data_IF_145812995316
#
_entry.id   IF_145812995316
#
_cell.length_a   1.000
_cell.length_b   1.000
_cell.length_c   1.000
_cell.angle_alpha   90.00
_cell.angle_beta   90.00
_cell.angle_gamma   90.00
#
_symmetry.space_group_name_H-M   'P 1'
#
loop_
_entity.id
_entity.type
_entity.pdbx_description
1 polymer ?
#
# COMPACT_ATOMS: atom_id res chain seq x y z
N UNK A 1 -5.49 4.21 -49.14
CA UNK A 1 -5.12 2.96 -48.14
C UNK A 1 -4.25 3.63 -47.00
N UNK A 2 -4.97 3.68 -45.89
CA UNK A 2 -4.17 4.34 -44.99
C UNK A 2 -3.03 3.36 -44.46
N UNK A 3 -1.65 4.05 -44.30
CA UNK A 3 -0.60 3.45 -44.02
C UNK A 3 -1.13 2.54 -43.15
N UNK A 4 -0.12 1.12 -42.81
CA UNK A 4 -0.40 0.20 -41.55
C UNK A 4 0.04 0.80 -40.58
N UNK A 5 0.87 1.82 -40.29
CA UNK A 5 1.83 2.71 -39.09
C UNK A 5 0.95 3.39 -38.60
N UNK A 6 0.04 3.79 -39.42
CA UNK A 6 -0.77 4.83 -39.03
C UNK A 6 -2.15 4.62 -38.27
N UNK A 7 -2.70 3.06 -38.90
CA UNK A 7 -3.58 2.27 -38.50
C UNK A 7 -3.04 1.87 -36.88
N UNK A 8 -1.90 1.46 -36.86
CA UNK A 8 -1.24 0.64 -35.56
C UNK A 8 -1.72 1.93 -34.27
N UNK A 9 -0.99 3.14 -34.96
CA UNK A 9 -1.14 4.66 -33.91
C UNK A 9 -2.37 4.87 -33.22
N UNK A 10 -3.40 4.65 -34.45
CA UNK A 10 -4.62 5.40 -34.12
C UNK A 10 -5.62 4.21 -33.56
N UNK A 11 -5.60 3.21 -33.90
CA UNK A 11 -5.56 1.98 -33.07
C UNK A 11 -5.33 1.53 -31.37
N UNK A 12 -4.32 2.11 -31.26
CA UNK A 12 -3.33 2.77 -29.85
C UNK A 12 -3.78 3.83 -28.90
N UNK A 13 -4.07 4.26 -29.61
CA UNK A 13 -4.93 6.00 -29.23
C UNK A 13 -6.53 5.40 -29.24
N UNK A 14 -7.11 4.73 -29.82
CA UNK A 14 -8.58 4.44 -30.01
C UNK A 14 -8.98 3.26 -28.63
N UNK A 15 -7.78 2.36 -28.39
CA UNK A 15 -8.27 0.91 -27.50
C UNK A 15 -7.63 1.01 -26.22
N UNK A 16 -6.39 1.97 -26.16
CA UNK A 16 -5.63 1.94 -25.08
C UNK A 16 -6.39 3.35 -23.58
N UNK A 17 -6.85 3.17 -23.02
CA UNK A 17 -7.57 3.43 -21.86
C UNK A 17 -6.44 4.65 -21.18
N UNK A 18 -6.49 6.03 -21.38
CA UNK A 18 -5.00 6.70 -21.05
C UNK A 18 -4.74 6.90 -19.72
N UNK A 19 -4.03 7.24 -19.45
CA UNK A 19 -2.94 7.06 -18.18
C UNK A 19 -3.61 7.86 -17.01
N UNK A 20 -4.33 9.12 -17.50
CA UNK A 20 -4.82 9.45 -16.55
C UNK A 20 -6.40 8.94 -16.10
N UNK A 21 -6.87 8.10 -16.79
CA UNK A 21 -8.06 7.52 -17.31
C UNK A 21 -7.97 6.60 -16.38
N UNK A 22 -6.87 5.34 -16.61
CA UNK A 22 -6.46 4.71 -15.90
C UNK A 22 -6.04 5.27 -14.31
N UNK A 23 -5.02 6.30 -13.87
CA UNK A 23 -5.57 6.85 -12.74
C UNK A 23 -6.20 7.02 -11.50
N UNK A 24 -7.65 7.79 -13.00
CA UNK A 24 -8.80 7.57 -12.09
C UNK A 24 -9.52 6.81 -11.80
N UNK A 25 -9.50 5.83 -12.41
CA UNK A 25 -10.12 4.05 -12.38
C UNK A 25 -9.08 3.29 -11.03
N UNK A 26 -7.73 3.85 -10.72
CA UNK A 26 -7.09 3.52 -9.72
C UNK A 26 -7.44 4.07 -8.75
N UNK A 27 -8.02 4.94 -8.31
CA UNK A 27 -8.26 5.93 -6.82
C UNK A 27 -9.92 5.04 -6.86
N UNK A 28 -10.12 4.30 -5.78
CA UNK A 28 -11.34 4.85 -5.17
C UNK A 28 -11.45 5.74 -4.19
N UNK A 29 -11.65 6.89 -5.15
CA UNK A 29 -11.66 8.58 -3.95
C UNK A 29 -12.99 8.77 -4.23
N UNK A 30 -14.03 9.35 -2.97
CA UNK A 30 -15.33 10.19 -3.41
C UNK A 30 -15.16 10.55 -4.67
N UNK A 31 -14.49 11.64 -4.86
CA UNK A 31 -14.08 12.17 -6.42
C UNK A 31 -14.97 11.81 -7.79
N UNK A 32 -14.36 10.59 -7.87
CA UNK A 32 -14.66 9.27 -8.51
C UNK A 32 -16.27 9.19 -8.82
N UNK A 33 -16.14 8.88 -7.44
CA UNK A 33 -18.06 8.34 -7.99
C UNK A 33 -18.81 9.64 -7.86
N UNK A 34 -18.24 10.73 -7.29
CA UNK A 34 -18.88 12.17 -7.96
C UNK A 34 -19.48 12.30 -9.26
N UNK A 35 -18.03 12.36 -9.68
CA UNK A 35 -17.59 12.02 -11.43
C UNK A 35 -18.59 11.53 -12.26
N UNK A 36 -18.65 10.16 -11.48
CA UNK A 36 -19.74 9.17 -12.49
C UNK A 36 -21.30 9.64 -12.12
N UNK A 37 -21.38 10.22 -11.12
CA UNK A 37 -22.95 10.34 -10.69
C UNK A 37 -23.38 12.16 -11.93
N UNK A 38 -21.77 12.82 -11.69
CA UNK A 38 -22.38 14.38 -12.38
C UNK A 38 -22.59 13.72 -14.43
N UNK A 39 -21.68 13.00 -14.49
CA UNK A 39 -21.74 12.72 -15.86
C UNK A 39 -23.41 11.41 -15.89
N UNK A 40 -23.72 10.67 -15.25
CA UNK A 40 -25.18 10.23 -15.18
C UNK A 40 -25.97 11.56 -15.41
N UNK A 41 -25.89 12.70 -14.51
CA UNK A 41 -26.64 13.94 -14.38
C UNK A 41 -26.63 14.31 -16.17
N UNK A 42 -25.54 14.61 -16.68
CA UNK A 42 -25.68 15.02 -17.89
C UNK A 42 -26.86 13.66 -19.10
N UNK A 43 -25.88 12.37 -19.07
CA UNK A 43 -27.20 12.05 -19.39
C UNK A 43 -28.65 11.88 -19.38
N UNK A 44 -29.28 12.01 -18.59
CA UNK A 44 -30.53 12.30 -17.61
C UNK A 44 -31.14 13.74 -18.52
N UNK A 45 -30.14 14.69 -18.65
CA UNK A 45 -30.73 15.86 -18.73
C UNK A 45 -30.85 16.19 -20.34
N UNK A 46 -30.13 15.45 -20.88
CA UNK A 46 -30.24 15.08 -22.42
C UNK A 46 -31.01 14.20 -23.03
N UNK A 47 -31.54 13.26 -22.22
CA UNK A 47 -32.70 12.36 -22.33
C UNK A 47 -33.86 13.48 -22.39
N UNK A 48 -33.77 14.24 -21.45
CA UNK A 48 -34.92 14.97 -20.91
C UNK A 48 -35.30 15.68 -22.11
N UNK A 49 -34.16 16.42 -22.89
CA UNK A 49 -34.48 16.98 -24.53
C UNK A 49 -34.48 16.33 -25.37
N UNK A 50 -34.57 14.95 -25.80
CA UNK A 50 -35.65 14.26 -26.64
C UNK A 50 -37.04 14.19 -26.84
N UNK A 51 -37.39 14.82 -27.56
CA UNK A 51 -38.98 15.03 -27.67
C UNK A 51 -39.82 13.70 -27.67
N UNK A 52 -39.20 12.24 -27.76
CA UNK A 52 -40.11 11.34 -27.40
C UNK A 52 -40.02 10.53 -26.17
N UNK A 53 -39.84 11.64 -25.06
CA UNK A 53 -40.09 11.13 -23.47
C UNK A 53 -41.79 11.22 -23.08
N UNK A 54 -42.63 10.37 -23.18
CA UNK A 54 -43.91 10.19 -21.65
C UNK A 54 -43.32 10.83 -20.97
N UNK A 55 -44.61 11.61 -20.42
CA UNK A 55 -44.89 12.25 -18.68
C UNK A 55 -44.28 11.48 -18.10
N UNK A 56 -45.23 9.83 -18.01
CA UNK A 56 -44.96 9.23 -16.93
C UNK A 56 -43.02 8.86 -16.59
N UNK A 57 -42.36 8.87 -17.34
CA UNK A 57 -40.88 8.80 -17.49
C UNK A 57 -40.16 9.94 -17.26
N UNK A 58 -41.08 11.10 -17.92
CA UNK A 58 -39.97 12.31 -17.00
C UNK A 58 -40.07 12.90 -15.90
N UNK A 59 -41.24 12.49 -15.12
CA UNK A 59 -40.74 12.52 -13.71
C UNK A 59 -39.92 12.13 -12.73
N UNK A 60 -39.68 10.66 -13.28
CA UNK A 60 -38.92 9.85 -12.27
C UNK A 60 -37.09 10.69 -12.75
N UNK A 61 -37.01 10.88 -14.13
CA UNK A 61 -35.62 11.59 -14.38
C UNK A 61 -35.59 12.85 -13.90
N UNK A 62 -36.77 13.50 -14.11
CA UNK A 62 -36.29 14.80 -12.88
C UNK A 62 -35.91 14.27 -11.47
N UNK A 63 -36.65 13.81 -10.88
CA UNK A 63 -36.12 13.39 -9.28
C UNK A 63 -35.16 12.65 -9.33
N UNK A 64 -34.69 12.19 -10.15
CA UNK A 64 -33.03 11.10 -9.85
C UNK A 64 -32.39 12.37 -10.06
N UNK A 65 -32.44 13.40 -10.82
CA UNK A 65 -31.61 14.68 -11.11
C UNK A 65 -31.45 15.84 -10.01
N UNK A 66 -32.79 15.43 -9.13
CA UNK A 66 -32.66 16.26 -8.16
C UNK A 66 -32.04 15.65 -6.91
N UNK A 67 -31.99 14.38 -6.82
CA UNK A 67 -31.03 13.68 -5.87
C UNK A 67 -29.76 13.59 -6.58
N UNK A 68 -29.19 13.03 -7.55
CA UNK A 68 -28.17 13.36 -8.18
C UNK A 68 -27.35 14.78 -7.55
N UNK A 69 -28.44 16.24 -7.56
CA UNK A 69 -27.46 17.43 -7.20
C UNK A 69 -27.99 17.68 -5.97
N UNK A 70 -28.47 16.65 -4.88
CA UNK A 70 -28.13 16.75 -3.62
C UNK A 70 -27.06 15.82 -2.87
N UNK A 71 -27.03 14.85 -3.86
CA UNK A 71 -25.75 13.91 -3.53
C UNK A 71 -24.29 14.52 -3.73
N UNK A 72 -24.30 15.31 -4.84
CA UNK A 72 -22.97 16.27 -5.24
C UNK A 72 -22.87 17.50 -4.59
N UNK A 73 -23.90 17.72 -3.89
CA UNK A 73 -23.72 18.81 -2.98
C UNK A 73 -23.60 18.59 -1.53
N UNK A 74 -24.28 17.63 -0.80
CA UNK A 74 -23.90 16.83 0.34
C UNK A 74 -23.78 15.71 -0.06
N UNK A 75 -22.57 14.78 0.24
CA UNK A 75 -22.50 13.17 0.47
C UNK A 75 -22.33 13.07 1.87
N UNK A 76 -22.76 13.56 2.78
CA UNK A 76 -22.85 12.86 4.19
C UNK A 76 -23.65 11.45 4.25
N UNK A 77 -23.08 10.71 5.13
CA UNK A 77 -23.32 9.21 5.08
C UNK A 77 -24.92 9.64 5.53
N UNK A 78 -25.96 10.02 6.31
CA UNK A 78 -27.37 10.49 5.99
C UNK A 78 -27.46 10.82 4.73
N UNK A 79 -27.71 11.92 4.18
CA UNK A 79 -27.72 12.19 2.85
C UNK A 79 -27.55 11.11 1.75
N UNK A 80 -26.84 10.13 2.13
CA UNK A 80 -26.42 8.95 1.01
C UNK A 80 -27.64 8.13 1.52
N UNK A 81 -27.50 7.49 2.58
CA UNK A 81 -28.90 6.94 3.03
C UNK A 81 -30.14 7.01 2.44
N UNK A 82 -30.66 8.55 2.79
CA UNK A 82 -31.96 9.26 2.47
C UNK A 82 -31.91 9.51 1.20
N UNK A 83 -30.73 9.13 0.01
CA UNK A 83 -30.75 9.24 -0.92
C UNK A 83 -30.81 7.87 -1.83
N UNK A 84 -30.68 6.55 -1.11
CA UNK A 84 -30.70 5.51 -1.32
C UNK A 84 -32.45 4.75 -1.02
N UNK A 85 -33.06 5.19 0.01
CA UNK A 85 -34.18 4.80 -0.10
C UNK A 85 -34.94 5.77 -0.52
N UNK A 86 -35.07 6.73 -1.07
CA UNK A 86 -35.34 7.42 -1.94
C UNK A 86 -35.89 6.67 -3.07
N UNK A 87 -34.63 6.29 -4.00
CA UNK A 87 -34.09 5.36 -4.92
C UNK A 87 -34.80 4.07 -4.97
N UNK A 88 -34.60 3.20 -3.48
CA UNK A 88 -35.99 2.11 -3.52
C UNK A 88 -36.98 2.50 -3.55
N UNK A 89 -37.51 3.57 -2.92
CA UNK A 89 -38.80 3.91 -2.94
C UNK A 89 -39.26 4.22 -4.37
N UNK A 90 -38.83 5.00 -5.18
CA UNK A 90 -39.25 5.14 -6.50
C UNK A 90 -38.72 3.87 -7.47
N UNK A 91 -37.99 2.80 -7.50
CA UNK A 91 -37.77 1.41 -8.06
C UNK A 91 -39.01 0.50 -7.67
N UNK A 92 -39.56 0.70 -6.31
CA UNK A 92 -40.56 -0.30 -6.14
C UNK A 92 -41.99 0.30 -6.51
N UNK A 93 -42.50 1.46 -6.98
CA UNK A 93 -43.16 2.20 -7.78
C UNK A 93 -43.35 2.32 -8.69
N UNK A 94 -42.24 2.66 -9.54
CA UNK A 94 -42.04 2.62 -10.62
C UNK A 94 -42.22 1.39 -11.69
N UNK A 95 -43.43 1.67 -12.40
CA UNK A 95 -43.62 0.66 -13.46
C UNK A 95 -43.20 1.20 -15.13
N UNK A 96 -42.75 2.27 -15.39
CA UNK A 96 -42.08 2.55 -16.90
C UNK A 96 -41.08 2.38 -17.58
N UNK A 97 -40.65 3.01 -18.68
CA UNK A 97 -40.11 2.06 -19.39
C UNK A 97 -38.54 1.84 -19.24
N UNK A 98 -38.35 0.86 -19.55
CA UNK A 98 -36.96 -0.35 -18.96
C UNK A 98 -36.08 1.01 -19.08
N UNK A 99 -35.89 2.00 -20.43
CA UNK A 99 -34.61 2.67 -20.51
C UNK A 99 -34.59 3.75 -18.76
N UNK A 100 -35.60 3.96 -18.47
CA UNK A 100 -35.96 5.26 -17.44
C UNK A 100 -35.20 4.08 -16.32
N UNK A 101 -35.64 2.87 -16.19
CA UNK A 101 -35.64 1.93 -14.92
C UNK A 101 -33.97 1.75 -14.86
N UNK A 102 -33.22 1.43 -16.38
CA UNK A 102 -31.76 1.19 -16.15
C UNK A 102 -31.24 2.40 -15.76
N UNK A 103 -31.52 3.31 -16.15
CA UNK A 103 -30.66 4.91 -15.06
C UNK A 103 -30.63 5.13 -13.87
N UNK A 104 -32.26 4.45 -13.15
CA UNK A 104 -32.44 4.61 -11.60
C UNK A 104 -31.67 3.34 -11.30
N UNK A 105 -31.86 2.64 -11.86
CA UNK A 105 -30.62 0.98 -11.06
C UNK A 105 -29.14 1.36 -10.99
N UNK A 106 -28.72 2.18 -12.44
CA UNK A 106 -27.40 2.56 -12.46
C UNK A 106 -27.37 3.50 -11.33
N UNK A 107 -28.10 4.96 -11.14
CA UNK A 107 -27.95 5.74 -9.90
C UNK A 107 -28.10 5.10 -8.35
N UNK A 108 -28.80 4.07 -8.34
CA UNK A 108 -28.68 3.37 -6.57
C UNK A 108 -27.48 2.87 -6.59
N UNK A 109 -26.49 1.97 -7.69
CA UNK A 109 -25.90 1.66 -7.84
C UNK A 109 -24.24 2.40 -7.65
N UNK A 110 -24.61 3.44 -7.90
CA UNK A 110 -23.63 4.20 -7.97
C UNK A 110 -23.64 5.43 -6.87
N UNK A 111 -24.65 5.40 -6.04
CA UNK A 111 -25.30 5.74 -4.57
C UNK A 111 -24.50 5.07 -3.56
N UNK A 112 -24.82 3.70 -3.59
CA UNK A 112 -24.44 2.61 -2.97
C UNK A 112 -23.20 2.61 -2.73
N UNK A 113 -22.56 2.63 -3.61
CA UNK A 113 -20.64 2.70 -3.74
C UNK A 113 -20.32 3.86 -3.32
N UNK A 114 -21.10 5.07 -3.81
CA UNK A 114 -20.23 6.18 -2.98
C UNK A 114 -20.55 6.02 -0.81
N UNK A 115 -21.47 5.47 -0.79
CA UNK A 115 -21.62 5.57 0.68
C UNK A 115 -20.53 4.64 1.45
N UNK A 116 -20.58 3.47 0.88
CA UNK A 116 -19.28 2.60 0.87
C UNK A 116 -18.09 3.45 1.07
N UNK A 117 -17.50 4.21 0.05
CA UNK A 117 -16.56 4.87 -0.16
C UNK A 117 -16.31 5.62 1.27
N UNK A 118 -16.88 6.70 1.20
CA UNK A 118 -17.53 7.72 2.39
C UNK A 118 -17.09 7.09 4.13
N UNK A 119 -17.69 5.91 3.89
CA UNK A 119 -18.06 5.21 5.19
C UNK A 119 -16.19 4.78 5.73
N UNK A 120 -15.54 3.83 4.37
CA UNK A 120 -14.16 3.41 4.34
C UNK A 120 -13.08 4.82 4.28
N UNK A 121 -13.15 5.95 4.14
CA UNK A 121 -12.82 7.17 4.28
C UNK A 121 -13.12 7.68 5.59
N UNK A 122 -13.58 7.98 5.87
CA UNK A 122 -14.02 7.75 7.60
C UNK A 122 -13.51 7.17 8.45
N UNK A 123 -13.61 5.75 8.66
CA UNK A 123 -12.52 4.97 9.12
C UNK A 123 -11.25 4.87 8.93
N UNK A 124 -10.96 5.07 8.04
CA UNK A 124 -9.50 5.44 7.51
C UNK A 124 -8.71 6.47 8.74
N UNK A 125 -9.92 7.88 8.48
CA UNK A 125 -9.47 9.05 9.40
C UNK A 125 -9.64 8.88 10.66
N UNK A 126 -10.60 8.02 10.98
CA UNK A 126 -10.54 7.95 12.78
C UNK A 126 -9.38 6.89 13.18
N UNK A 127 -8.73 5.95 12.41
CA UNK A 127 -7.97 5.53 12.35
C UNK A 127 -6.54 5.79 12.71
N UNK A 128 -6.45 6.27 12.14
CA UNK A 128 -5.62 7.25 11.93
C UNK A 128 -5.08 8.53 13.11
N UNK A 129 -6.37 8.83 13.26
CA UNK A 129 -6.45 10.10 14.49
C UNK A 129 -5.79 9.41 15.66
N UNK A 130 -6.62 8.41 16.21
CA UNK A 130 -6.28 7.43 17.45
C UNK A 130 -5.00 6.81 17.39
N UNK A 131 -3.91 6.17 16.14
CA UNK A 131 -2.88 6.20 16.25
C UNK A 131 -1.98 7.61 16.42
N UNK A 132 -1.91 8.70 15.65
CA UNK A 132 -1.63 10.13 16.26
C UNK A 132 -1.48 10.09 17.79
N UNK A 133 -2.81 10.41 18.36
CA UNK A 133 -2.88 10.43 19.93
C UNK A 133 -1.73 9.33 20.80
N UNK A 134 -2.37 8.09 19.78
CA UNK A 134 -1.25 6.90 20.83
C UNK A 134 0.32 7.31 20.69
N UNK A 135 0.27 7.58 19.78
CA UNK A 135 1.91 7.98 19.30
C UNK A 135 2.61 9.10 20.43
N UNK A 136 1.34 10.50 20.56
CA UNK A 136 1.39 11.50 20.84
C UNK A 136 1.86 11.62 22.73
N UNK A 137 1.00 10.32 23.43
CA UNK A 137 1.13 9.96 24.82
C UNK A 137 2.39 8.91 24.43
N UNK A 138 3.13 8.14 24.14
CA UNK A 138 4.36 7.20 23.90
C UNK A 138 5.46 8.46 23.79
N UNK A 139 5.56 9.56 22.92
CA UNK A 139 6.24 10.63 22.69
C UNK A 139 6.74 11.60 24.07
N UNK A 140 5.07 11.77 24.76
CA UNK A 140 5.44 12.51 25.79
C UNK A 140 5.76 11.86 27.02
N UNK A 141 5.64 10.28 27.34
CA UNK A 141 6.26 9.59 28.40
C UNK A 141 7.62 9.34 28.13
N UNK A 142 7.83 8.71 26.76
CA UNK A 142 9.44 9.37 26.40
C UNK A 142 10.55 9.97 26.88
N UNK A 143 9.74 11.30 26.67
CA UNK A 143 10.19 12.56 27.00
C UNK A 143 10.41 12.54 28.64
N UNK A 144 9.17 12.77 29.54
CA UNK A 144 9.55 12.43 30.98
C UNK A 144 10.85 11.14 31.28
N UNK A 145 10.36 10.00 30.60
CA UNK A 145 11.69 9.40 30.90
C UNK A 145 13.19 9.73 30.40
N UNK A 146 13.34 10.22 29.92
CA UNK A 146 14.45 11.17 29.28
C UNK A 146 15.01 12.45 29.77
N UNK A 147 13.81 12.92 30.27
CA UNK A 147 13.83 14.09 31.40
C UNK A 147 14.16 13.56 33.00
N UNK A 148 14.30 12.08 32.97
CA UNK A 148 14.19 12.05 34.34
C UNK A 148 15.42 11.27 34.75
N UNK A 149 16.32 10.67 33.16
CA UNK A 149 17.47 10.37 32.99
C UNK A 149 18.81 10.97 33.45
N UNK A 150 18.42 12.26 32.67
CA UNK A 150 19.35 13.19 32.33
C UNK A 150 19.34 14.19 33.95
N UNK A 151 18.27 14.01 34.08
CA UNK A 151 18.21 14.73 35.66
C UNK A 151 19.12 13.55 36.66
N UNK A 152 19.03 12.21 36.45
CA UNK A 152 19.94 11.07 37.01
C UNK A 152 21.54 11.58 36.99
N UNK A 153 21.92 11.37 36.12
CA UNK A 153 22.97 11.72 34.90
C UNK A 153 23.28 12.96 34.89
N UNK A 154 22.96 14.00 35.62
CA UNK A 154 23.44 15.13 36.15
C UNK A 154 24.04 14.92 37.32
N UNK A 155 23.11 14.52 38.18
CA UNK A 155 23.21 14.78 39.55
C UNK A 155 24.69 13.55 40.08
N UNK A 156 24.97 12.15 39.33
CA UNK A 156 25.93 11.76 38.78
C UNK A 156 27.55 12.25 38.79
N UNK A 157 27.32 12.71 37.68
CA UNK A 157 28.50 13.55 37.29
C UNK A 157 28.90 14.49 38.03
N UNK A 158 28.01 15.18 38.64
CA UNK A 158 28.49 16.17 39.85
C UNK A 158 28.88 15.37 41.33
N UNK A 159 28.04 14.73 41.30
CA UNK A 159 29.14 13.40 42.30
C UNK A 159 30.59 12.90 42.29
N UNK A 160 30.63 12.73 40.86
CA UNK A 160 32.21 12.69 40.26
C UNK A 160 32.95 13.80 40.41
N UNK A 161 32.26 14.79 40.21
CA UNK A 161 33.24 16.02 40.02
C UNK A 161 33.25 16.28 41.26
N UNK A 162 32.83 16.39 42.43
CA UNK A 162 32.36 16.22 43.64
C UNK A 162 33.75 15.38 44.77
N UNK A 163 33.79 14.50 44.27
CA UNK A 163 34.62 13.07 44.91
C UNK A 163 35.96 13.37 44.21
N UNK A 164 36.13 13.88 42.66
CA UNK A 164 37.84 14.14 42.65
C UNK A 164 38.48 15.20 43.20
N UNK A 165 37.55 16.47 43.16
CA UNK A 165 37.98 17.55 44.78
C UNK A 165 38.13 17.18 45.75
N UNK A 166 37.65 15.48 46.40
CA UNK A 166 38.12 14.71 47.92
C UNK A 166 39.29 14.15 47.63
N UNK A 167 40.38 14.34 47.35
CA UNK A 167 41.54 13.58 46.96
C UNK A 167 42.26 14.65 48.68
N UNK A 168 42.05 13.75 49.52
CA UNK A 168 43.01 13.97 50.42
C UNK A 168 43.89 14.79 51.14
N UNK A 169 44.21 15.21 52.53
CA UNK A 169 45.08 16.17 52.60
C UNK A 169 46.31 15.67 52.98
N UNK A 170 46.36 14.53 52.55
CA UNK A 170 47.84 13.55 52.68
C UNK A 170 48.10 12.71 51.69
N UNK A 171 47.45 13.05 50.40
CA UNK A 171 47.65 12.33 49.33
C UNK A 171 48.73 12.68 48.18
N UNK A 172 49.81 12.40 48.89
CA UNK A 172 51.47 12.01 47.77
C UNK A 172 51.07 12.17 45.80
N UNK A 173 51.10 13.57 45.62
CA UNK A 173 51.23 13.35 44.09
C UNK A 173 52.02 12.17 43.64
N UNK A 174 51.57 11.24 43.04
CA UNK A 174 52.20 10.47 41.92
C UNK A 174 52.75 11.44 40.99
N UNK A 175 54.21 11.75 41.28
CA UNK A 175 54.97 12.13 40.23
C UNK A 175 55.12 11.54 39.59
N UNK A 176 55.13 11.79 37.74
CA UNK A 176 55.22 10.92 36.91
C UNK A 176 56.31 10.10 36.84
N UNK A 177 56.59 9.03 36.38
CA UNK A 177 57.58 8.51 36.19
C UNK A 177 58.35 8.48 34.58
N UNK A 178 58.60 10.08 34.38
CA UNK A 178 59.30 10.41 33.25
C UNK A 178 60.48 9.51 32.62
N UNK A 179 60.44 8.50 31.86
CA UNK A 179 61.24 7.91 31.27
C UNK A 179 62.21 8.75 30.45
N UNK A 180 62.96 9.61 30.66
CA UNK A 180 64.20 10.62 30.01
C UNK A 180 64.51 9.07 28.96
N UNK A 181 64.65 9.00 28.10
CA UNK A 181 65.15 8.26 26.76
C UNK A 181 64.85 9.25 25.44
N UNK A 182 65.23 10.22 25.37
CA UNK A 182 64.51 12.03 24.55
C UNK A 182 64.23 11.35 23.18
N UNK A 183 63.63 12.25 22.76
CA UNK A 183 63.82 13.32 21.82
C UNK A 183 63.13 14.13 21.35
N UNK A 184 63.20 15.47 21.56
CA UNK A 184 63.11 16.92 21.19
C UNK A 184 61.87 17.17 20.23
N UNK A 185 61.14 17.79 21.32
CA UNK A 185 60.79 19.24 20.48
C UNK A 185 59.76 19.45 19.09
N UNK A 186 58.50 20.02 19.45
CA UNK A 186 57.61 20.82 18.33
C UNK A 186 55.95 20.40 18.31
N UNK A 187 55.19 20.90 18.27
CA UNK A 187 54.45 21.63 18.71
C UNK A 187 53.03 21.52 18.87
N UNK A 188 52.66 22.34 19.90
CA UNK A 188 50.87 22.60 20.37
C UNK A 188 49.95 22.34 19.17
N UNK A 189 48.98 21.99 19.00
CA UNK A 189 47.64 22.19 18.91
C UNK A 189 46.61 21.01 19.60
N UNK A 190 45.81 21.86 20.67
CA UNK A 190 44.32 21.72 21.37
C UNK A 190 43.25 20.38 20.38
N UNK A 191 42.99 19.52 20.97
CA UNK A 191 41.95 18.68 20.84
C UNK A 191 40.64 19.60 21.22
N UNK A 192 39.23 20.03 20.48
CA UNK A 192 38.38 20.21 20.97
C UNK A 192 37.30 19.62 19.53
N UNK A 193 35.95 19.16 20.16
CA UNK A 193 35.51 17.84 19.57
C UNK A 193 34.55 18.44 18.01
N UNK A 194 34.02 17.61 17.88
CA UNK A 194 33.29 16.94 16.81
C UNK A 194 32.45 18.10 16.04
N UNK A 195 32.25 18.03 14.82
CA UNK A 195 30.94 18.49 13.96
C UNK A 195 30.73 17.24 12.90
N UNK A 196 29.83 17.36 12.73
CA UNK A 196 29.36 16.19 11.70
C UNK A 196 29.49 16.83 9.89
N UNK A 197 29.90 15.78 9.64
CA UNK A 197 28.78 15.96 7.77
C UNK A 197 29.38 14.82 6.93
N UNK A 198 28.41 14.31 6.65
CA UNK A 198 28.18 13.79 5.24
C UNK A 198 28.98 12.78 4.00
N UNK A 199 28.97 11.48 4.10
CA UNK A 199 28.82 10.77 3.32
C UNK A 199 30.04 10.81 1.88
N UNK A 200 29.95 9.68 1.37
CA UNK A 200 29.28 8.67 1.47
C UNK A 200 30.23 6.65 1.17
N UNK A 201 30.68 6.61 2.41
CA UNK A 201 31.87 4.85 1.55
C UNK A 201 30.24 3.82 1.34
N UNK A 202 30.33 3.46 0.03
CA UNK A 202 30.34 2.11 -0.05
C UNK A 202 30.89 1.50 -0.15
N UNK A 203 30.79 0.47 1.08
CA UNK A 203 31.63 -0.82 1.24
C UNK A 203 30.40 -1.75 0.55
N UNK A 204 31.21 -2.31 -0.42
CA UNK A 204 30.97 -3.73 -0.73
C UNK A 204 31.48 -4.84 0.48
N UNK A 205 30.87 -5.85 0.75
CA UNK A 205 31.86 -6.55 2.10
C UNK A 205 31.35 -6.70 3.55
N UNK A 206 30.61 -6.49 4.00
CA UNK A 206 30.22 -7.17 5.20
C UNK A 206 28.83 -7.70 5.42
N UNK A 207 28.51 -8.64 5.01
CA UNK A 207 27.21 -9.44 5.63
C UNK A 207 27.38 -11.02 5.18
N UNK A 208 28.39 -11.40 6.18
CA UNK A 208 28.26 -12.69 7.05
C UNK A 208 27.58 -12.26 8.28
N UNK A 209 26.25 -13.07 8.77
CA UNK A 209 25.91 -12.88 9.50
C UNK A 209 25.87 -13.49 11.23
N UNK A 210 26.13 -12.54 11.97
CA UNK A 210 26.33 -13.14 13.44
C UNK A 210 25.24 -14.25 13.82
N UNK A 211 25.92 -15.82 13.46
CA UNK A 211 26.06 -16.63 13.61
C UNK A 211 26.24 -16.77 15.43
N UNK A 212 25.18 -16.23 16.80
CA UNK A 212 25.77 -16.54 18.00
C UNK A 212 24.31 -16.32 18.80
N UNK A 213 23.79 -17.48 19.07
CA UNK A 213 22.46 -17.73 19.93
C UNK A 213 20.92 -17.85 18.86
N UNK A 214 20.80 -18.95 18.37
CA UNK A 214 19.75 -19.46 17.97
C UNK A 214 19.23 -20.58 19.17
N UNK A 215 19.42 -20.29 20.46
CA UNK A 215 18.85 -21.60 21.35
C UNK A 215 16.55 -20.82 21.68
N UNK A 216 15.96 -21.66 21.18
CA UNK A 216 14.29 -21.09 21.29
C UNK A 216 14.25 -20.11 19.91
N UNK A 217 14.71 -20.59 18.96
CA UNK A 217 13.53 -20.28 17.88
C UNK A 217 12.20 -21.08 17.93
N UNK A 218 11.05 -20.04 18.54
CA UNK A 218 9.94 -20.48 18.07
C UNK A 218 9.44 -20.42 16.85
N UNK A 219 8.83 -21.34 16.29
CA UNK A 219 8.13 -22.11 14.95
C UNK A 219 8.07 -20.69 14.37
N UNK A 220 6.91 -19.74 14.91
CA UNK A 220 6.67 -18.28 14.50
C UNK A 220 8.20 -17.59 13.81
N UNK A 221 8.99 -17.70 14.53
CA UNK A 221 9.80 -16.52 14.42
C UNK A 221 10.87 -17.32 12.76
N UNK A 222 10.80 -18.96 12.45
CA UNK A 222 11.22 -19.51 11.43
C UNK A 222 10.20 -19.12 10.47
N UNK A 223 8.93 -18.68 10.66
CA UNK A 223 7.84 -18.62 9.54
C UNK A 223 8.07 -17.18 9.26
N UNK A 224 8.12 -15.81 10.34
CA UNK A 224 8.43 -14.72 9.66
C UNK A 224 9.77 -14.42 8.59
N UNK A 225 10.77 -15.37 9.30
CA UNK A 225 12.00 -15.24 8.40
C UNK A 225 12.21 -15.53 7.10
N UNK A 226 11.42 -16.89 7.30
CA UNK A 226 10.86 -17.21 5.72
C UNK A 226 10.12 -16.48 4.81
N UNK A 227 9.26 -15.97 5.17
CA UNK A 227 8.36 -14.97 4.19
C UNK A 227 9.21 -13.61 4.41
N UNK A 228 10.19 -12.96 5.40
CA UNK A 228 11.26 -12.01 4.98
C UNK A 228 11.85 -12.65 3.60
N UNK A 229 12.43 -13.34 3.67
CA UNK A 229 13.39 -13.97 2.53
C UNK A 229 12.47 -13.68 1.17
N UNK A 230 10.74 -14.34 1.31
CA UNK A 230 10.27 -14.30 0.44
C UNK A 230 9.93 -12.86 -0.11
N UNK A 231 9.79 -12.02 0.68
CA UNK A 231 9.11 -10.50 0.24
C UNK A 231 10.61 -9.97 -0.39
N UNK A 232 11.63 -10.07 0.41
CA UNK A 232 13.02 -9.63 -0.73
C UNK A 232 13.10 -9.94 -1.99
N UNK A 233 13.30 -11.72 -2.49
CA UNK A 233 13.38 -11.98 -3.82
C UNK A 233 12.29 -11.30 -4.79
N UNK A 234 10.46 -11.36 -3.93
CA UNK A 234 9.51 -10.72 -4.81
C UNK A 234 10.13 -9.12 -5.13
N UNK A 235 10.72 -8.87 -4.08
CA UNK A 235 10.71 -7.30 -4.79
C UNK A 235 11.84 -7.36 -5.67
N UNK A 236 13.35 -8.03 -5.66
CA UNK A 236 13.77 -8.15 -6.34
C UNK A 236 13.57 -8.60 -7.78
N UNK A 237 13.23 -9.44 -8.05
CA UNK A 237 11.97 -10.00 -9.15
C UNK A 237 11.15 -9.23 -10.21
N UNK A 238 10.36 -8.15 -8.67
CA UNK A 238 9.11 -7.36 -9.65
C UNK A 238 9.68 -6.11 -10.64
N UNK A 239 11.20 -6.20 -10.48
CA UNK A 239 11.83 -4.99 -11.53
C UNK A 239 11.88 -5.79 -13.02
N UNK A 240 12.13 -7.11 -12.94
CA UNK A 240 12.43 -8.01 -14.12
C UNK A 240 11.08 -8.58 -14.66
N UNK A 241 10.28 -7.78 -15.49
CA UNK A 241 9.01 -8.56 -16.31
C UNK A 241 9.21 -9.48 -17.01
N UNK A 242 9.06 -10.86 -16.72
CA UNK A 242 8.28 -12.21 -17.20
C UNK A 242 7.93 -13.38 -16.48
N UNK A 243 5.98 -13.27 -16.50
CA UNK A 243 5.41 -13.98 -16.04
C UNK A 243 5.18 -13.83 -14.82
N UNK A 244 4.33 -12.95 -14.20
CA UNK A 244 3.61 -12.94 -12.62
C UNK A 244 2.84 -14.20 -11.83
N UNK A 245 3.86 -15.34 -12.33
CA UNK A 245 3.00 -16.79 -11.29
C UNK A 245 3.12 -16.40 -10.29
N UNK A 246 1.69 -16.55 -9.63
CA UNK A 246 1.33 -16.33 -8.02
C UNK A 246 1.35 -17.90 -6.83
N UNK A 247 2.73 -17.91 -6.85
CA UNK A 247 3.35 -18.81 -5.66
C UNK A 247 3.03 -18.27 -4.51
N UNK A 248 1.98 -19.68 -3.33
CA UNK A 248 1.75 -19.78 -2.11
C UNK A 248 2.98 -19.75 -1.79
N UNK A 249 3.53 -18.35 -0.85
CA UNK A 249 4.49 -18.66 0.52
C UNK A 249 4.27 -19.60 1.54
N UNK A 250 2.67 -20.08 1.81
CA UNK A 250 2.30 -20.58 3.19
C UNK A 250 3.03 -22.33 2.79
N UNK A 251 2.70 -22.48 1.30
CA UNK A 251 2.77 -23.86 0.71
C UNK A 251 3.94 -24.03 0.80
N UNK A 252 5.09 -23.68 0.32
CA UNK A 252 6.39 -23.37 0.28
C UNK A 252 6.98 -23.23 1.92
N UNK A 253 7.04 -22.90 2.58
CA UNK A 253 7.21 -22.79 3.98
C UNK A 253 7.18 -24.38 4.50
N UNK A 254 5.79 -24.61 4.52
CA UNK A 254 5.46 -26.53 4.82
C UNK A 254 6.64 -27.11 4.05
N UNK A 255 6.45 -27.14 2.79
CA UNK A 255 7.10 -27.77 2.03
C UNK A 255 8.91 -27.80 2.32
N UNK A 256 9.34 -26.80 2.98
CA UNK A 256 10.68 -26.83 3.20
C UNK A 256 11.46 -27.17 4.97
N UNK A 257 9.82 -26.72 5.67
CA UNK A 257 9.75 -27.68 6.83
C UNK A 257 9.92 -29.66 6.65
N UNK A 258 9.01 -30.14 5.79
CA UNK A 258 8.12 -31.32 6.24
C UNK A 258 9.81 -31.66 4.70
N UNK A 259 10.90 -31.21 4.08
CA UNK A 259 11.93 -31.46 3.30
C UNK A 259 13.07 -30.97 4.48
N UNK A 260 13.18 -30.07 5.43
CA UNK A 260 14.15 -30.04 6.47
C UNK A 260 15.13 -29.38 5.56
N UNK A 261 14.38 -28.34 4.92
CA UNK A 261 15.64 -27.26 4.33
C UNK A 261 16.35 -26.44 5.24
N UNK A 262 17.26 -26.61 5.73
CA UNK A 262 18.14 -25.42 6.70
C UNK A 262 18.01 -24.12 6.24
N UNK A 263 17.44 -23.21 7.39
CA UNK A 263 17.19 -21.71 6.94
C UNK A 263 18.24 -20.90 5.86
N UNK A 264 19.75 -21.55 6.27
CA UNK A 264 21.05 -20.81 5.20
C UNK A 264 19.93 -21.05 3.60
N UNK A 265 19.64 -22.16 3.45
CA UNK A 265 19.41 -22.42 2.40
C UNK A 265 18.05 -22.24 1.28
N UNK A 266 17.16 -21.56 2.49
CA UNK A 266 15.71 -21.27 1.98
C UNK A 266 15.95 -19.97 1.05
N UNK A 267 17.02 -19.32 0.13
CA UNK A 267 17.19 -18.12 -0.39
C UNK A 267 17.50 -19.05 -1.62
N UNK A 268 17.94 -20.18 -1.89
CA UNK A 268 18.03 -20.76 -3.16
C UNK A 268 16.64 -21.39 -3.23
N UNK A 269 16.50 -22.32 -2.57
CA UNK A 269 14.87 -22.96 -3.05
C UNK A 269 14.01 -21.87 -3.04
N UNK A 270 13.37 -20.97 -2.26
CA UNK A 270 12.79 -19.98 -3.21
C UNK A 270 13.04 -19.45 -3.89
N UNK A 271 13.72 -18.99 -4.41
CA UNK A 271 14.99 -18.30 -5.92
C UNK A 271 14.61 -19.64 -7.14
N UNK A 272 14.53 -20.56 -6.52
CA UNK A 272 14.31 -21.60 -7.53
C UNK A 272 12.30 -22.07 -8.10
N UNK A 273 12.16 -21.93 -7.34
CA UNK A 273 10.46 -21.44 -7.49
C UNK A 273 10.15 -20.32 -8.22
N UNK A 274 10.73 -19.39 -7.77
CA UNK A 274 10.27 -18.15 -8.74
C UNK A 274 10.51 -17.79 -10.06
N UNK A 275 11.66 -18.96 -10.21
CA UNK A 275 12.46 -19.26 -12.00
C UNK A 275 11.74 -20.32 -12.36
N UNK A 276 11.37 -21.04 -11.78
CA UNK A 276 10.76 -22.45 -12.05
C UNK A 276 9.78 -23.06 -11.31
N UNK A 277 8.35 -22.12 -10.85
CA UNK A 277 7.39 -22.70 -10.17
C UNK A 277 7.08 -24.07 -10.33
N UNK A 278 7.12 -24.80 -9.32
CA UNK A 278 6.55 -26.07 -8.84
C UNK A 278 4.93 -25.62 -9.01
N UNK A 279 4.05 -26.84 -9.74
CA UNK A 279 2.68 -26.83 -10.19
C UNK A 279 1.95 -26.97 -8.59
N UNK A 280 2.67 -27.45 -8.01
CA UNK A 280 1.86 -27.89 -6.17
C UNK A 280 2.24 -26.00 -5.36
N UNK A 281 2.59 -25.36 -5.98
CA UNK A 281 2.82 -24.06 -5.44
C UNK A 281 1.81 -22.94 -6.15
N UNK A 282 1.35 -23.00 -7.42
CA UNK A 282 0.95 -22.12 -7.95
C UNK A 282 -0.69 -21.91 -7.60
N UNK A 283 -1.04 -20.50 -7.31
CA UNK A 283 -2.45 -20.11 -6.79
C UNK A 283 -3.42 -19.93 -7.99
N UNK A 284 -4.24 -20.88 -8.18
CA UNK A 284 -5.33 -20.51 -9.01
C UNK A 284 -6.06 -22.13 -9.96
N UNK A 285 -6.90 -22.43 -10.27
CA UNK A 285 -7.46 -23.37 -11.22
C UNK A 285 -6.31 -23.82 -12.20
N UNK A 286 -6.21 -24.67 -12.49
CA UNK A 286 -4.87 -25.38 -13.11
C UNK A 286 -5.45 -24.52 -14.82
N UNK A 287 -4.74 -24.53 -15.35
CA UNK A 287 -4.67 -23.93 -16.81
C UNK A 287 -4.40 -25.70 -17.79
N UNK A 288 -6.19 -25.71 -17.81
CA UNK A 288 -5.81 -26.80 -18.95
C UNK A 288 -5.15 -26.48 -19.78
N UNK A 289 -4.38 -27.19 -20.50
CA UNK A 289 -3.86 -26.98 -21.65
C UNK A 289 -5.22 -27.52 -23.25
N UNK A 290 -6.05 -26.57 -23.69
CA UNK A 290 -6.86 -26.35 -24.39
C UNK A 290 -5.95 -26.26 -25.72
N UNK A 291 -5.83 -27.49 -26.56
CA UNK A 291 -5.53 -27.79 -27.54
C UNK A 291 -6.83 -27.97 -28.35
N UNK A 292 -7.84 -26.88 -28.30
CA UNK A 292 -8.73 -27.05 -28.91
C UNK A 292 -8.72 -26.56 -30.76
N UNK A 293 -8.11 -27.90 -31.41
CA UNK A 293 -8.99 -27.06 -32.74
C UNK A 293 -10.18 -27.22 -32.89
N UNK A 294 -10.45 -25.50 -33.04
CA UNK A 294 -11.95 -25.03 -33.51
C UNK A 294 -12.09 -25.55 -35.07
N UNK A 295 -12.80 -26.70 -35.24
CA UNK A 295 -13.58 -26.72 -36.39
C UNK A 295 -14.75 -25.90 -36.41
N UNK A 296 -14.61 -24.63 -37.53
CA UNK A 296 -15.32 -24.12 -37.70
C UNK A 296 -16.40 -24.90 -38.87
N UNK A 297 -17.84 -24.75 -38.17
CA UNK A 297 -18.94 -25.36 -38.70
C UNK A 297 -19.57 -23.90 -39.27
N UNK A 298 -19.76 -23.46 -40.47
CA UNK A 298 -20.75 -22.78 -41.19
C UNK A 298 -21.61 -23.49 -41.35
N UNK A 299 -23.05 -23.03 -40.80
CA UNK A 299 -24.35 -22.58 -41.35
C UNK A 299 -24.78 -22.15 -42.04
N UNK A 300 -25.05 -23.07 -43.60
CA UNK A 300 -25.45 -22.02 -44.66
C UNK A 300 -27.13 -21.49 -44.30
N UNK A 301 -27.48 -20.53 -44.60
CA UNK A 301 -28.76 -20.05 -44.86
C UNK A 301 -29.19 -20.74 -46.32
N UNK A 302 -29.92 -20.94 -46.38
CA UNK A 302 -31.04 -21.30 -47.70
C UNK A 302 -32.18 -20.27 -47.44
N UNK A 303 -32.09 -19.65 -48.43
CA UNK A 303 -33.57 -18.96 -48.29
C UNK A 303 -34.41 -19.61 -49.57
N UNK A 304 -35.43 -19.73 -48.58
CA UNK A 304 -36.96 -19.75 -50.27
C UNK A 304 -37.38 -18.96 -50.22
#
# INVERSE_FOLDING_TARGET
MIPSEDISKHSRLCVAITEEVKKLESMYSVDEWIFKIQKLKKCLENALKTQHLKPPDKNPIIIMIRIINQTVLDYTEESLINAINSLNGIINNFKGILNTRIYLDRLLSLVISLEKVVKNEKDIKDNVKDAIIMKTRLIKDLKIQTDYYKSKSDVLENAIFRTDRSKSPYGKRIDYVDSDLGSKRSDCSWVSPIQNDLSPLILDDDMSPNLKKVSQVCDKDLEKYFYSVCLALKIKYSSKEKRKIKLSNRKMFREAIDNKIPPEEWYNFINSQINDPDPKFILGPPRRRMYAETKQSFESIIEE
#
